data_IF_671869310628
#
_entry.id   IF_671869310628
#
_cell.length_a   1.000
_cell.length_b   1.000
_cell.length_c   1.000
_cell.angle_alpha   90.00
_cell.angle_beta   90.00
_cell.angle_gamma   90.00
#
_symmetry.space_group_name_H-M   'P 1'
#
loop_
_entity.id
_entity.type
_entity.pdbx_description
1 polymer ?
#
# COMPACT_ATOMS: atom_id res chain seq x y z
N UNK A 1 33.59 -16.00 -45.07
CA UNK A 1 32.47 -16.71 -44.38
C UNK A 1 33.09 -15.98 -43.27
N UNK A 2 31.91 -14.64 -42.75
CA UNK A 2 31.62 -13.81 -41.85
C UNK A 2 31.57 -14.59 -40.53
N UNK A 3 32.28 -13.80 -39.27
CA UNK A 3 31.81 -14.01 -38.00
C UNK A 3 31.99 -12.68 -37.75
N UNK A 4 30.56 -12.68 -37.29
CA UNK A 4 30.05 -10.86 -36.77
C UNK A 4 30.29 -10.90 -35.12
N UNK A 5 30.67 -10.20 -34.83
CA UNK A 5 31.04 -10.00 -33.13
C UNK A 5 29.58 -10.57 -32.17
N UNK A 6 30.48 -10.79 -31.26
CA UNK A 6 29.65 -11.35 -29.95
C UNK A 6 28.53 -10.17 -29.16
N UNK A 7 27.61 -9.85 -29.10
CA UNK A 7 26.70 -9.20 -28.40
C UNK A 7 26.19 -9.66 -27.28
N UNK A 8 26.25 -9.44 -26.20
CA UNK A 8 26.14 -10.49 -25.08
C UNK A 8 24.68 -9.61 -24.76
N UNK A 9 23.15 -9.74 -25.41
CA UNK A 9 21.94 -9.78 -24.74
C UNK A 9 21.99 -9.60 -23.69
N UNK A 10 22.06 -9.12 -22.44
CA UNK A 10 21.19 -8.91 -21.32
C UNK A 10 19.70 -8.84 -21.83
N UNK A 11 19.07 -9.97 -21.50
CA UNK A 11 17.48 -9.81 -21.90
C UNK A 11 17.14 -9.53 -20.45
N UNK A 12 16.87 -8.23 -19.60
CA UNK A 12 15.71 -7.91 -18.65
C UNK A 12 14.24 -7.56 -19.17
N UNK A 13 13.82 -9.02 -18.97
CA UNK A 13 12.54 -9.08 -19.07
C UNK A 13 11.30 -8.68 -18.29
N UNK A 14 11.15 -7.00 -18.30
CA UNK A 14 10.20 -6.42 -17.39
C UNK A 14 8.77 -6.84 -18.34
N UNK A 15 8.33 -8.35 -17.70
CA UNK A 15 6.66 -8.54 -18.45
C UNK A 15 6.03 -7.36 -18.46
N UNK A 16 5.67 -6.67 -19.10
CA UNK A 16 4.57 -5.91 -19.03
C UNK A 16 2.93 -6.45 -18.23
N UNK A 17 2.91 -6.06 -17.36
CA UNK A 17 1.77 -6.29 -16.49
C UNK A 17 0.55 -5.18 -16.89
N UNK A 18 0.07 -4.88 -17.89
CA UNK A 18 -0.77 -4.26 -18.43
C UNK A 18 -1.84 -4.50 -17.51
N UNK A 19 -1.85 -4.22 -15.96
CA UNK A 19 -3.25 -4.20 -15.49
C UNK A 19 -4.15 -2.79 -16.05
N UNK A 20 -5.19 -3.03 -16.53
CA UNK A 20 -5.76 -2.07 -17.03
C UNK A 20 -6.80 -1.06 -15.33
N UNK A 21 -7.15 -1.75 -14.33
CA UNK A 21 -7.30 -1.27 -13.53
C UNK A 21 -7.09 -2.12 -11.98
N UNK A 22 -5.57 -2.25 -12.03
CA UNK A 22 -5.39 -2.99 -11.05
C UNK A 22 -4.76 -2.10 -9.31
N UNK A 23 -5.35 -2.55 -8.20
CA UNK A 23 -4.89 -1.62 -7.25
C UNK A 23 -3.45 -2.13 -6.64
N UNK A 24 -2.71 -1.01 -6.99
CA UNK A 24 -0.76 -1.09 -7.35
C UNK A 24 -0.64 -0.82 -5.98
N UNK A 25 -1.78 -0.51 -5.22
CA UNK A 25 -1.30 -0.47 -3.71
C UNK A 25 -1.26 -1.42 -2.21
N UNK A 26 -1.81 -2.49 -3.15
CA UNK A 26 -2.43 -3.93 -2.32
C UNK A 26 -1.10 -4.48 -1.87
N UNK A 27 -0.76 -4.89 -0.45
CA UNK A 27 0.14 -5.59 0.53
C UNK A 27 1.40 -4.44 -0.11
N UNK A 28 1.01 -3.15 -0.37
CA UNK A 28 2.81 -2.78 -0.11
C UNK A 28 2.92 -2.08 0.88
N UNK A 29 4.31 -1.99 1.24
CA UNK A 29 4.83 -1.44 2.19
C UNK A 29 4.36 0.25 3.00
N UNK A 30 4.08 0.37 3.83
CA UNK A 30 3.50 1.61 4.76
C UNK A 30 4.11 1.88 5.80
N UNK A 31 3.97 3.15 6.07
CA UNK A 31 4.57 4.13 6.83
C UNK A 31 3.06 5.11 7.86
N UNK A 32 3.60 5.24 8.83
CA UNK A 32 2.83 6.32 9.25
C UNK A 32 3.43 7.12 10.70
N UNK A 33 3.05 8.29 10.43
CA UNK A 33 4.05 9.23 11.81
C UNK A 33 3.32 8.39 13.19
N UNK A 34 1.99 8.29 13.48
CA UNK A 34 2.35 7.52 14.33
C UNK A 34 1.01 5.92 14.38
N UNK A 35 1.04 5.21 14.95
CA UNK A 35 0.13 4.07 15.49
C UNK A 35 -0.70 4.31 16.60
N UNK A 36 -2.16 4.06 16.66
CA UNK A 36 -2.84 3.76 18.08
C UNK A 36 -2.97 2.09 18.58
N UNK A 37 -2.65 1.62 19.17
CA UNK A 37 -2.34 0.30 19.44
C UNK A 37 -3.53 0.06 20.60
N UNK A 38 -4.70 -1.01 20.71
CA UNK A 38 -5.83 -1.29 21.44
C UNK A 38 -5.31 -2.05 22.30
N UNK A 39 -5.72 -2.72 23.36
CA UNK A 39 -5.42 -3.77 24.36
C UNK A 39 -5.46 -5.26 23.55
N UNK A 40 -6.07 -5.22 22.99
CA UNK A 40 -6.40 -6.75 21.60
C UNK A 40 -5.34 -6.59 20.69
N UNK A 41 -4.89 -7.41 20.97
CA UNK A 41 -2.87 -7.90 19.84
C UNK A 41 -3.38 -7.81 18.55
N UNK A 42 -4.39 -8.08 17.95
CA UNK A 42 -5.62 -7.83 16.73
C UNK A 42 -5.95 -6.62 16.14
N UNK A 43 -5.94 -6.08 17.25
CA UNK A 43 -6.67 -4.45 16.58
C UNK A 43 -5.71 -3.20 17.01
N UNK A 44 -5.31 -3.19 16.09
CA UNK A 44 -4.47 -1.68 15.74
C UNK A 44 -4.52 -0.90 14.63
N UNK A 45 -4.01 0.49 14.72
CA UNK A 45 -4.10 1.73 13.42
C UNK A 45 -2.89 1.39 12.96
N UNK A 46 -2.25 0.29 12.50
CA UNK A 46 -1.27 -0.01 11.55
C UNK A 46 -2.00 0.29 10.06
N UNK A 47 -0.58 1.14 9.35
CA UNK A 47 -1.13 1.69 8.00
C UNK A 47 -1.15 0.92 7.44
N UNK A 48 -0.57 -0.12 7.28
CA UNK A 48 -0.83 -1.77 6.38
C UNK A 48 -2.22 -1.76 6.15
N UNK A 49 -3.18 -1.88 7.58
CA UNK A 49 -4.68 -1.98 7.55
C UNK A 49 -5.38 -1.43 5.90
N UNK A 50 -4.32 0.13 5.72
CA UNK A 50 -5.36 0.66 4.54
C UNK A 50 -4.95 0.06 3.29
N UNK A 51 -3.91 -1.00 3.28
CA UNK A 51 -3.67 -1.79 1.87
C UNK A 51 -3.67 -3.19 1.96
N UNK A 52 -4.64 -3.87 3.26
CA UNK A 52 -4.79 -5.06 3.27
C UNK A 52 -5.44 -5.64 2.10
N UNK A 53 -6.51 -5.09 1.55
CA UNK A 53 -7.44 -5.58 0.83
C UNK A 53 -8.58 -6.03 1.03
N UNK A 54 -9.16 -5.32 2.22
CA UNK A 54 -9.86 -5.71 2.95
C UNK A 54 -10.80 -4.12 2.82
N UNK A 55 -11.74 -3.32 2.83
CA UNK A 55 -12.90 -2.46 2.76
C UNK A 55 -13.60 -2.18 4.09
N UNK A 56 -13.24 -2.61 5.12
CA UNK A 56 -14.34 -2.57 6.46
C UNK A 56 -13.90 -1.34 7.34
N UNK A 57 -15.02 -0.47 7.38
CA UNK A 57 -14.90 1.11 8.02
C UNK A 57 -15.09 0.93 9.05
N UNK A 58 -15.28 -0.61 10.05
CA UNK A 58 -15.49 -0.69 11.74
C UNK A 58 -13.69 -0.55 12.13
N UNK A 59 -13.21 -0.04 12.43
CA UNK A 59 -12.03 -0.05 13.24
C UNK A 59 -11.93 -1.31 14.04
N UNK A 60 -13.30 -1.97 14.76
CA UNK A 60 -12.79 -3.26 15.71
C UNK A 60 -12.55 -4.40 14.58
N UNK A 61 -12.72 -4.38 13.51
CA UNK A 61 -12.32 -5.38 12.46
C UNK A 61 -11.33 -5.46 12.08
N UNK A 62 -10.29 -4.59 12.74
CA UNK A 62 -9.21 -4.62 11.86
C UNK A 62 -8.27 -4.20 11.29
N UNK A 63 -8.99 -3.97 10.00
CA UNK A 63 -8.57 -3.58 8.63
C UNK A 63 -8.63 -1.75 8.73
N UNK A 64 -8.43 -1.17 9.86
CA UNK A 64 -8.66 1.07 9.56
C UNK A 64 -7.09 0.99 9.64
N UNK A 65 -6.57 2.32 9.44
CA UNK A 65 -5.74 2.61 9.92
C UNK A 65 -6.17 4.12 11.15
N UNK A 66 -5.20 3.99 12.40
CA UNK A 66 -6.18 5.37 13.20
C UNK A 66 -4.35 5.71 14.08
N UNK A 67 -4.20 6.85 14.12
CA UNK A 67 -2.84 7.34 14.45
C UNK A 67 -3.45 7.74 15.89
N UNK A 68 -2.28 8.31 16.91
CA UNK A 68 -2.97 8.76 18.27
C UNK A 68 -3.42 10.21 18.25
N UNK A 69 -4.20 10.25 19.38
CA UNK A 69 -4.76 11.64 19.31
C UNK A 69 -4.23 13.00 19.50
N UNK A 70 -3.28 12.57 19.93
CA UNK A 70 -2.50 14.34 20.45
C UNK A 70 -1.25 14.73 19.18
N UNK A 71 -1.06 13.89 18.22
CA UNK A 71 -0.54 13.94 16.81
C UNK A 71 -0.93 15.10 16.09
N UNK A 72 -0.30 16.43 15.90
CA UNK A 72 -0.67 17.63 15.22
C UNK A 72 0.01 17.40 14.00
N UNK A 73 0.40 16.37 13.32
CA UNK A 73 0.53 16.21 11.64
C UNK A 73 0.25 14.45 12.13
N UNK A 74 -0.88 14.31 10.83
CA UNK A 74 -1.35 12.80 10.55
C UNK A 74 -0.27 12.37 9.49
N UNK A 75 0.34 11.36 9.48
CA UNK A 75 0.17 11.00 7.62
C UNK A 75 0.54 9.52 7.70
N UNK A 76 0.10 9.06 6.47
CA UNK A 76 0.76 7.22 6.26
C UNK A 76 1.31 7.85 4.66
N UNK A 77 2.18 7.29 4.48
CA UNK A 77 2.68 6.92 2.94
C UNK A 77 2.88 5.17 2.68
N UNK A 78 2.70 4.85 1.21
CA UNK A 78 2.72 3.98 0.87
C UNK A 78 3.72 3.72 -0.30
N UNK A 79 4.16 2.89 -0.31
CA UNK A 79 5.60 2.72 -0.92
C UNK A 79 5.61 1.74 -1.97
N UNK A 80 5.25 2.53 -3.19
CA UNK A 80 4.47 1.37 -4.13
C UNK A 80 5.39 0.53 -4.99
N UNK A 81 6.85 0.92 -4.92
CA UNK A 81 7.94 0.07 -5.11
C UNK A 81 8.73 0.08 -6.75
N UNK A 82 7.84 1.12 -7.37
CA UNK A 82 7.81 1.41 -8.89
C UNK A 82 7.42 2.95 -9.00
N UNK A 83 7.48 3.40 -10.17
CA UNK A 83 6.84 4.70 -10.59
C UNK A 83 5.86 4.41 -11.75
N UNK A 84 4.09 4.65 -10.75
CA UNK A 84 3.22 4.04 -11.82
C UNK A 84 2.57 6.20 -12.03
N UNK A 85 1.81 5.65 -13.35
CA UNK A 85 0.71 6.20 -13.85
C UNK A 85 -0.40 6.25 -13.03
N UNK A 86 -0.84 7.07 -12.10
CA UNK A 86 -2.21 6.25 -11.62
C UNK A 86 -3.28 7.16 -11.91
N UNK A 87 -4.22 6.79 -12.39
CA UNK A 87 -5.62 6.80 -12.84
C UNK A 87 -6.37 7.16 -11.57
N UNK A 88 -6.40 6.37 -10.63
CA UNK A 88 -8.13 6.47 -9.46
C UNK A 88 -6.90 6.80 -8.34
N UNK A 89 -7.73 7.14 -7.13
CA UNK A 89 -7.43 7.06 -5.49
C UNK A 89 -8.99 7.06 -4.93
N UNK A 90 -8.78 5.76 -4.43
CA UNK A 90 -9.62 5.69 -3.26
C UNK A 90 -9.30 5.57 -2.28
N UNK A 91 -10.21 5.71 -0.82
CA UNK A 91 -10.08 6.12 0.30
C UNK A 91 -11.65 5.48 1.19
N UNK A 92 -11.35 4.89 1.65
CA UNK A 92 -13.15 4.50 2.79
C UNK A 92 -12.65 5.23 3.78
N UNK A 93 -13.68 5.65 4.37
CA UNK A 93 -13.71 6.42 6.33
C UNK A 93 -14.61 5.89 7.34
N UNK A 94 -13.82 6.12 8.14
CA UNK A 94 -14.24 4.95 9.48
C UNK A 94 -15.52 5.28 9.44
N UNK A 95 -16.48 4.69 10.22
CA UNK A 95 -18.00 4.86 10.26
C UNK A 95 -18.30 4.76 11.82
N UNK A 96 -17.99 3.48 12.51
CA UNK A 96 -18.29 3.56 13.76
C UNK A 96 -18.07 4.29 14.59
N UNK A 97 -18.78 4.50 16.02
CA UNK A 97 -18.64 5.17 16.26
C UNK A 97 -17.85 4.71 18.01
N UNK A 98 -16.38 5.56 17.93
CA UNK A 98 -16.10 6.02 19.47
C UNK A 98 -16.73 5.01 20.92
#
# INVERSE_FOLDING_TARGET
MEQVRSMSLFYLSFGNVTCLLCNVALHRPTTSTSVYYTDAKTIDGNAYNAVDGRISTNFWRGSCIRSVDDDHYRSMTVDLGDIYDIQHFDFSLREDKL
#
